data_IF_498467193333
#
_entry.id   IF_498467193333
#
_cell.length_a   1.000
_cell.length_b   1.000
_cell.length_c   1.000
_cell.angle_alpha   90.00
_cell.angle_beta   90.00
_cell.angle_gamma   90.00
#
_symmetry.space_group_name_H-M   'P 1'
#
loop_
_entity.id
_entity.type
_entity.pdbx_description
1 polymer ?
#
# COMPACT_ATOMS: atom_id res chain seq x y z
N UNK A 1 6.47 -17.05 8.10
CA UNK A 1 7.99 -16.91 7.38
C UNK A 1 8.62 -18.66 6.67
N UNK A 2 8.71 -18.14 5.57
CA UNK A 2 9.49 -19.36 4.74
C UNK A 2 10.57 -19.42 4.67
N UNK A 3 11.96 -19.90 4.86
CA UNK A 3 13.59 -20.16 4.91
C UNK A 3 13.98 -21.19 4.70
N UNK A 4 15.23 -21.50 4.41
CA UNK A 4 16.19 -22.55 3.89
C UNK A 4 17.20 -22.24 5.50
N UNK A 5 17.10 -23.20 6.26
CA UNK A 5 18.51 -22.95 7.20
C UNK A 5 18.98 -24.29 7.20
N UNK A 6 20.49 -23.87 7.27
CA UNK A 6 21.76 -24.99 7.54
C UNK A 6 22.09 -25.16 8.93
N UNK A 7 22.19 -26.53 9.22
CA UNK A 7 22.86 -26.65 10.80
C UNK A 7 22.90 -28.30 11.13
N UNK A 8 22.61 -27.89 12.56
CA UNK A 8 23.10 -29.42 13.26
C UNK A 8 21.77 -29.92 14.44
N UNK A 9 21.42 -31.47 14.83
CA UNK A 9 20.84 -31.29 15.89
C UNK A 9 21.94 -31.84 16.59
N UNK A 10 22.08 -30.93 18.17
CA UNK A 10 22.77 -31.30 19.33
C UNK A 10 22.12 -32.61 19.84
N UNK A 11 22.97 -32.78 20.69
CA UNK A 11 22.90 -34.19 22.01
C UNK A 11 21.41 -34.27 22.55
N UNK A 12 20.64 -33.06 22.75
CA UNK A 12 19.51 -32.70 23.23
C UNK A 12 18.34 -32.72 22.51
N UNK A 13 18.41 -32.89 21.28
CA UNK A 13 17.52 -32.46 19.99
C UNK A 13 17.13 -31.70 19.87
N UNK A 14 18.21 -30.17 19.58
CA UNK A 14 18.25 -29.00 19.36
C UNK A 14 18.85 -28.72 18.18
N UNK A 15 17.86 -27.91 17.61
CA UNK A 15 18.90 -27.80 16.11
C UNK A 15 19.59 -26.57 16.17
N UNK A 16 20.74 -26.26 15.95
CA UNK A 16 21.84 -25.81 16.32
C UNK A 16 21.66 -24.88 14.62
N UNK A 17 21.09 -23.79 14.57
CA UNK A 17 21.74 -23.23 13.44
C UNK A 17 23.05 -22.53 13.14
N UNK A 18 23.58 -23.15 11.93
CA UNK A 18 24.88 -22.33 11.55
C UNK A 18 24.70 -21.09 10.38
N UNK A 19 23.69 -21.18 9.20
CA UNK A 19 23.20 -20.56 8.91
C UNK A 19 22.10 -20.58 7.64
N UNK A 20 21.76 -19.32 7.25
CA UNK A 20 20.49 -19.89 6.78
C UNK A 20 19.89 -18.80 5.15
N UNK A 21 19.57 -19.06 4.43
CA UNK A 21 18.61 -18.12 3.01
C UNK A 21 17.56 -17.78 2.85
N UNK A 22 17.50 -17.23 1.65
CA UNK A 22 15.93 -16.25 1.24
C UNK A 22 15.84 -17.15 0.17
N UNK A 23 14.25 -17.51 -0.54
CA UNK A 23 14.26 -17.55 -2.29
C UNK A 23 15.01 -16.92 -3.06
N UNK A 24 15.60 -16.96 -4.05
CA UNK A 24 16.56 -15.84 -5.20
C UNK A 24 15.07 -15.46 -5.46
N UNK A 25 15.49 -13.97 -5.19
CA UNK A 25 14.41 -13.04 -6.17
C UNK A 25 14.33 -13.51 -7.73
N UNK A 26 13.69 -13.77 -8.47
CA UNK A 26 13.79 -13.60 -10.23
C UNK A 26 13.60 -11.82 -10.62
N UNK A 27 14.57 -11.36 -11.37
CA UNK A 27 14.56 -10.76 -12.06
C UNK A 27 12.89 -10.06 -12.57
N UNK A 28 12.62 -8.57 -12.16
CA UNK A 28 11.00 -7.92 -12.58
C UNK A 28 11.52 -8.47 -14.55
N UNK A 29 10.05 -8.52 -15.07
CA UNK A 29 9.97 -8.28 -16.48
C UNK A 29 10.12 -7.09 -16.87
N UNK A 30 10.97 -6.84 -17.87
CA UNK A 30 11.67 -5.59 -18.48
C UNK A 30 10.51 -4.66 -18.87
N UNK A 31 10.42 -3.36 -18.33
CA UNK A 31 9.38 -2.62 -18.38
C UNK A 31 9.29 -1.85 -19.57
N UNK A 32 8.69 -1.38 -20.32
CA UNK A 32 8.60 -0.58 -21.96
C UNK A 32 9.41 0.68 -21.51
N UNK A 33 10.46 1.34 -21.83
CA UNK A 33 11.04 2.49 -21.77
C UNK A 33 10.42 3.61 -22.18
N UNK A 34 9.70 4.71 -21.19
CA UNK A 34 8.44 5.79 -21.36
C UNK A 34 10.20 7.06 -22.26
N UNK A 35 9.34 7.35 -23.07
CA UNK A 35 10.37 8.53 -23.91
C UNK A 35 10.33 9.88 -23.09
N UNK A 36 8.82 10.21 -22.41
CA UNK A 36 8.91 11.33 -21.80
C UNK A 36 8.54 10.70 -19.93
N UNK A 37 8.98 11.86 -19.09
CA UNK A 37 8.37 11.67 -17.96
C UNK A 37 6.75 11.44 -17.29
N UNK A 38 6.44 10.35 -16.36
CA UNK A 38 4.98 10.35 -16.23
C UNK A 38 5.55 10.25 -15.19
N UNK A 39 4.02 10.85 -13.95
CA UNK A 39 4.82 10.27 -12.47
C UNK A 39 2.79 9.79 -12.28
N UNK A 40 2.97 9.08 -11.00
CA UNK A 40 2.04 8.52 -10.29
C UNK A 40 2.12 8.96 -8.91
N UNK A 41 0.70 9.60 -8.33
CA UNK A 41 0.91 10.19 -7.07
C UNK A 41 0.12 9.22 -6.08
N UNK A 42 0.85 9.43 -4.93
CA UNK A 42 0.10 8.29 -3.69
C UNK A 42 -0.08 9.34 -2.89
N UNK A 43 -1.33 9.20 -2.25
CA UNK A 43 -1.85 9.49 -0.37
C UNK A 43 -2.58 8.71 0.08
N UNK A 44 -2.60 8.58 1.38
CA UNK A 44 -2.79 7.10 1.98
C UNK A 44 -3.07 7.83 3.55
N UNK A 45 -4.25 7.14 3.89
CA UNK A 45 -4.21 7.39 5.75
C UNK A 45 -4.75 9.27 5.89
N UNK A 46 -5.96 9.32 4.94
CA UNK A 46 -6.55 10.97 5.33
C UNK A 46 -7.01 10.82 6.59
N UNK A 47 -6.61 9.63 7.61
CA UNK A 47 -7.43 9.74 9.23
C UNK A 47 -8.17 10.64 9.41
N UNK A 48 -9.36 10.53 8.53
CA UNK A 48 -10.07 12.25 8.59
C UNK A 48 -11.33 11.90 10.01
N UNK A 49 -10.99 10.89 10.87
CA UNK A 49 -12.60 10.82 11.93
C UNK A 49 -12.02 10.97 13.28
N UNK A 50 -10.82 11.22 13.72
CA UNK A 50 -10.07 11.73 14.80
C UNK A 50 -10.76 12.06 16.02
N UNK A 51 -11.51 13.07 15.89
CA UNK A 51 -12.30 14.20 16.85
C UNK A 51 -13.04 13.14 17.64
N UNK A 52 -13.44 13.05 19.21
CA UNK A 52 -14.17 12.57 20.12
C UNK A 52 -15.42 12.67 19.73
N UNK A 53 -16.33 13.51 18.70
CA UNK A 53 -16.99 13.54 18.69
C UNK A 53 -18.05 12.55 17.77
N UNK A 54 -19.21 12.22 18.36
CA UNK A 54 -20.06 11.41 17.36
C UNK A 54 -20.50 11.49 16.18
N UNK A 55 -19.42 12.30 15.48
CA UNK A 55 -20.20 12.80 13.66
C UNK A 55 -20.06 11.16 12.41
N UNK A 56 -20.65 11.83 11.58
CA UNK A 56 -21.74 10.45 11.18
C UNK A 56 -20.64 9.95 10.07
N UNK A 57 -20.30 8.72 10.08
CA UNK A 57 -19.47 8.03 9.15
C UNK A 57 -19.63 8.36 7.52
N UNK A 58 -21.01 8.86 7.45
CA UNK A 58 -21.90 8.97 6.20
C UNK A 58 -21.11 10.68 5.53
N UNK A 59 -21.05 11.63 6.53
CA UNK A 59 -20.93 12.94 6.38
C UNK A 59 -19.59 13.04 5.78
N UNK A 60 -18.64 12.13 6.26
CA UNK A 60 -17.26 11.60 5.66
C UNK A 60 -16.99 11.47 4.51
N UNK A 61 -18.13 10.31 4.18
CA UNK A 61 -17.77 9.29 3.10
C UNK A 61 -18.72 10.51 1.93
N UNK A 62 -19.48 11.50 2.07
CA UNK A 62 -19.40 12.44 1.46
C UNK A 62 -18.40 13.50 0.97
N UNK A 63 -17.80 13.48 2.02
CA UNK A 63 -16.72 15.07 1.97
C UNK A 63 -15.77 14.48 1.13
N UNK A 64 -15.23 12.92 1.15
CA UNK A 64 -14.26 12.08 0.12
C UNK A 64 -14.55 11.86 -1.29
N UNK A 65 -16.01 11.52 -1.43
CA UNK A 65 -16.98 11.65 -2.06
C UNK A 65 -16.87 12.91 -3.52
N UNK A 66 -16.75 14.00 -2.58
CA UNK A 66 -16.80 15.52 -3.26
C UNK A 66 -15.44 15.98 -3.52
N UNK A 67 -14.23 15.15 -2.83
CA UNK A 67 -13.11 15.42 -3.36
C UNK A 67 -12.22 14.75 -4.36
N UNK A 68 -12.61 13.85 -4.39
CA UNK A 68 -12.46 12.50 -5.59
C UNK A 68 -13.12 12.82 -6.94
N UNK A 69 -14.76 13.71 -6.84
CA UNK A 69 -15.59 14.36 -7.61
C UNK A 69 -14.88 15.50 -8.39
N UNK A 70 -14.53 16.34 -7.72
CA UNK A 70 -13.65 16.90 -8.48
C UNK A 70 -12.47 16.51 -9.19
N UNK A 71 -11.91 15.76 -9.34
CA UNK A 71 -10.35 15.54 -9.70
C UNK A 71 -10.62 14.88 -11.10
N UNK A 72 -9.33 16.14 -12.15
CA UNK A 72 -9.56 15.83 -13.54
C UNK A 72 -8.42 14.41 -13.33
N UNK A 73 -7.80 13.94 -13.18
CA UNK A 73 -6.92 12.83 -12.72
C UNK A 73 -7.48 11.32 -12.40
N UNK A 74 -7.40 10.28 -13.43
CA UNK A 74 -7.86 9.05 -12.91
C UNK A 74 -8.05 8.73 -11.15
N UNK A 75 -8.42 7.78 -10.75
CA UNK A 75 -8.14 7.47 -9.16
C UNK A 75 -8.48 5.97 -9.14
N UNK A 76 -7.27 5.78 -8.43
CA UNK A 76 -7.66 4.30 -7.72
C UNK A 76 -7.87 3.76 -6.14
N UNK A 77 -8.77 3.53 -5.54
CA UNK A 77 -8.83 3.75 -4.46
C UNK A 77 -8.76 2.27 -3.44
N UNK A 78 -8.25 2.54 -3.08
CA UNK A 78 -7.86 0.80 -1.99
C UNK A 78 -8.54 0.95 -0.16
N UNK A 79 -8.99 -0.31 -0.28
CA UNK A 79 -9.60 0.21 1.73
C UNK A 79 -8.53 -0.24 2.57
N UNK A 80 -8.69 0.97 3.55
CA UNK A 80 -7.89 1.16 4.82
C UNK A 80 -8.76 -0.29 5.85
N UNK A 81 -8.51 -0.39 7.13
CA UNK A 81 -8.52 -1.40 8.02
C UNK A 81 -9.88 -0.87 8.78
N UNK A 82 -10.08 1.11 8.57
CA UNK A 82 -11.41 1.67 8.98
C UNK A 82 -12.47 1.61 8.21
N UNK A 83 -12.22 1.25 6.93
CA UNK A 83 -12.92 1.18 5.68
C UNK A 83 -13.76 0.26 6.16
N UNK A 84 -15.63 0.53 5.22
CA UNK A 84 -16.64 0.21 5.32
C UNK A 84 -16.45 -1.11 4.59
N UNK A 85 -15.76 -2.10 4.59
CA UNK A 85 -15.12 -3.26 3.93
C UNK A 85 -15.07 -4.44 4.79
N UNK A 86 -14.63 -5.62 4.19
CA UNK A 86 -14.24 -6.84 5.39
C UNK A 86 -12.75 -6.26 5.57
N UNK A 87 -12.82 -6.44 7.44
CA UNK A 87 -11.14 -6.42 8.19
C UNK A 87 -10.28 -6.85 7.50
N UNK A 88 -10.86 -8.80 6.95
CA UNK A 88 -9.86 -9.56 6.96
C UNK A 88 -8.96 -9.21 5.98
N UNK A 89 -7.90 -9.66 5.55
CA UNK A 89 -7.03 -9.68 4.17
C UNK A 89 -7.48 -11.07 3.65
N UNK A 90 -7.61 -10.98 1.78
CA UNK A 90 -7.67 -9.33 1.05
C UNK A 90 -9.10 -8.89 1.79
N UNK A 91 -8.80 -7.79 1.58
CA UNK A 91 -9.99 -7.07 1.65
C UNK A 91 -10.82 -6.44 0.53
N UNK A 92 -11.74 -6.51 0.58
CA UNK A 92 -12.42 -6.69 -1.03
C UNK A 92 -12.74 -5.00 -1.49
N UNK A 93 -12.67 -4.87 -2.75
CA UNK A 93 -13.43 -3.35 -2.91
C UNK A 93 -14.32 -2.54 -2.36
N UNK A 94 -14.17 -1.45 -2.00
CA UNK A 94 -15.57 -0.69 -1.65
C UNK A 94 -16.28 -0.38 -2.54
N UNK A 95 -17.68 -0.53 -2.13
CA UNK A 95 -18.95 -1.08 -3.12
C UNK A 95 -19.18 0.75 -3.51
N UNK A 96 -19.58 0.85 -4.59
CA UNK A 96 -19.85 1.71 -5.63
C UNK A 96 -20.84 2.49 -5.39
N UNK A 97 -21.68 2.71 -4.51
CA UNK A 97 -22.74 3.01 -3.85
C UNK A 97 -22.20 4.05 -3.00
N UNK A 98 -20.65 3.68 -2.44
CA UNK A 98 -20.30 4.65 -1.69
C UNK A 98 -19.67 6.31 -2.51
N UNK A 99 -19.53 6.15 -3.62
CA UNK A 99 -19.52 7.06 -5.15
C UNK A 99 -20.51 7.48 -5.77
N UNK A 100 -21.14 8.13 -5.38
CA UNK A 100 -22.95 7.99 -6.67
C UNK A 100 -22.60 8.38 -7.90
N UNK A 101 -21.59 9.67 -7.87
CA UNK A 101 -21.10 10.47 -8.74
C UNK A 101 -19.58 10.11 -9.58
N UNK A 102 -18.85 9.68 -8.91
CA UNK A 102 -17.90 9.24 -9.23
C UNK A 102 -17.07 7.56 -9.79
N UNK A 103 -17.95 6.96 -9.38
CA UNK A 103 -18.01 5.41 -9.98
C UNK A 103 -18.60 4.78 -11.23
N UNK A 104 -19.17 6.24 -11.77
CA UNK A 104 -19.96 6.38 -13.46
C UNK A 104 -18.79 6.34 -14.01
N UNK A 105 -17.62 6.89 -13.39
CA UNK A 105 -16.71 7.50 -14.40
C UNK A 105 -15.56 6.08 -14.73
N UNK A 106 -15.30 6.23 -15.51
CA UNK A 106 -14.23 4.66 -15.97
C UNK A 106 -13.09 5.15 -15.12
N UNK A 107 -12.65 6.53 -15.10
CA UNK A 107 -11.55 7.11 -14.65
C UNK A 107 -11.31 6.96 -12.84
N UNK A 108 -12.24 6.07 -12.02
CA UNK A 108 -12.09 5.72 -10.78
C UNK A 108 -12.91 4.32 -10.75
N UNK A 109 -11.67 3.69 -9.87
CA UNK A 109 -11.65 2.86 -9.76
C UNK A 109 -11.54 2.36 -8.21
N UNK A 110 -12.39 0.97 -8.05
CA UNK A 110 -12.00 0.77 -6.37
C UNK A 110 -11.20 -0.98 -6.48
N UNK A 111 -10.56 -0.83 -5.89
CA UNK A 111 -9.34 -2.01 -6.17
C UNK A 111 -9.28 -2.48 -4.45
N UNK A 112 -9.14 -3.57 -4.64
CA UNK A 112 -9.04 -5.05 -3.06
C UNK A 112 -7.43 -4.21 -2.22
N UNK A 113 -7.38 -4.79 -1.38
CA UNK A 113 -5.99 -4.57 -0.51
C UNK A 113 -5.51 -6.25 0.50
N UNK A 114 -4.71 -6.96 -0.21
CA UNK A 114 -3.79 -5.97 -1.63
C UNK A 114 -4.09 -6.45 -2.37
N UNK A 115 -3.26 -5.70 -3.43
CA UNK A 115 -3.50 -5.56 -5.28
C UNK A 115 -2.46 -5.62 -5.85
N UNK A 116 -2.32 -6.05 -6.85
CA UNK A 116 -1.23 -6.33 -7.48
C UNK A 116 -2.27 -5.71 -9.44
N UNK A 117 -1.48 -4.45 -9.50
CA UNK A 117 -2.06 -3.90 -10.78
C UNK A 117 -0.31 -4.17 -12.14
N UNK A 118 -1.02 -5.02 -13.32
CA UNK A 118 -0.26 -4.88 -14.05
C UNK A 118 1.13 -5.37 -13.98
N UNK A 119 1.29 -6.57 -12.98
CA UNK A 119 2.89 -6.36 -12.80
C UNK A 119 4.22 -5.36 -12.58
N UNK A 120 3.37 -3.72 -12.42
CA UNK A 120 3.97 -3.05 -12.16
C UNK A 120 3.89 -2.51 -10.71
N UNK A 121 2.66 -2.74 -9.83
CA UNK A 121 2.40 -2.01 -8.78
C UNK A 121 2.05 -3.26 -7.77
N UNK A 122 2.97 -3.43 -6.68
CA UNK A 122 2.18 -4.39 -5.52
C UNK A 122 2.11 -3.26 -4.64
N UNK A 123 0.85 -3.40 -3.85
CA UNK A 123 -0.03 -2.23 -3.41
C UNK A 123 -0.49 -2.99 -1.88
N UNK A 124 -0.42 -2.25 -0.46
CA UNK A 124 -1.31 -2.87 0.26
C UNK A 124 -1.38 -1.26 1.24
N UNK A 125 -2.58 -1.14 2.22
CA UNK A 125 -2.95 -0.30 2.76
C UNK A 125 -1.68 -0.11 4.25
N UNK A 126 -1.15 -0.97 4.13
CA UNK A 126 -0.05 -0.69 5.58
C UNK A 126 -0.27 -1.69 7.04
N UNK A 127 -0.68 -2.46 6.82
CA UNK A 127 -1.48 -3.56 8.00
C UNK A 127 -0.16 -4.12 7.95
N UNK A 128 0.71 -5.08 6.49
CA UNK A 128 1.07 -5.72 7.12
C UNK A 128 2.45 -5.07 7.88
N UNK A 129 3.10 -4.05 7.30
CA UNK A 129 3.98 -3.30 8.01
C UNK A 129 3.27 -2.96 9.45
N UNK A 130 2.51 -2.22 9.86
CA UNK A 130 1.68 -1.89 11.40
C UNK A 130 2.22 -3.28 12.22
N UNK A 131 1.57 -4.75 11.65
CA UNK A 131 1.62 -5.48 12.64
C UNK A 131 2.79 -6.66 12.32
N UNK A 132 3.84 -6.61 11.38
CA UNK A 132 5.40 -6.78 11.69
C UNK A 132 6.26 -5.87 12.53
N UNK A 133 5.87 -4.51 12.78
CA UNK A 133 6.79 -3.30 13.13
C UNK A 133 6.99 -3.90 14.91
N UNK A 134 5.96 -3.79 15.39
CA UNK A 134 5.88 -4.05 16.97
C UNK A 134 6.61 -5.42 17.12
N UNK A 135 6.51 -6.53 16.38
CA UNK A 135 7.05 -7.83 16.95
C UNK A 135 8.67 -7.95 16.28
N UNK A 136 9.28 -6.78 15.92
CA UNK A 136 10.42 -7.05 15.33
C UNK A 136 11.54 -6.09 16.23
N UNK A 137 12.40 -6.81 15.88
CA UNK A 137 13.58 -5.62 16.41
C UNK A 137 13.57 -4.70 15.00
N UNK A 138 13.22 -3.93 14.33
CA UNK A 138 13.34 -3.22 12.95
C UNK A 138 12.58 -2.14 13.05
N UNK A 139 13.45 -0.53 13.39
CA UNK A 139 13.46 0.55 13.48
C UNK A 139 12.53 1.08 12.36
N UNK A 140 13.38 0.60 10.95
CA UNK A 140 12.85 1.30 9.71
C UNK A 140 12.26 0.46 8.64
N UNK A 141 11.09 0.95 8.74
CA UNK A 141 9.83 0.36 7.83
C UNK A 141 9.85 -0.09 6.91
N UNK A 142 10.81 0.45 5.73
CA UNK A 142 11.03 0.39 4.45
C UNK A 142 12.12 -1.08 4.69
N UNK A 143 12.39 -1.06 5.44
CA UNK A 143 13.44 -2.74 5.63
C UNK A 143 12.48 -3.61 6.09
N UNK A 144 11.21 -3.37 6.78
CA UNK A 144 10.51 -3.98 7.04
C UNK A 144 9.62 -4.74 5.51
N UNK A 145 9.34 -3.53 4.56
CA UNK A 145 8.80 -4.21 3.54
C UNK A 145 9.90 -5.05 2.31
N UNK A 146 11.23 -4.34 2.42
CA UNK A 146 12.15 -5.05 1.52
C UNK A 146 12.14 -6.40 2.26
N UNK A 147 11.78 -6.96 3.72
CA UNK A 147 11.92 -8.56 4.35
C UNK A 147 10.67 -8.82 3.40
N UNK A 148 9.76 -8.72 3.49
CA UNK A 148 8.31 -9.28 2.59
C UNK A 148 9.01 -9.26 0.92
N UNK A 149 9.27 -8.69 0.31
CA UNK A 149 9.80 -8.98 -1.19
C UNK A 149 11.10 -10.19 -0.73
N UNK A 150 12.04 -9.81 -0.11
CA UNK A 150 12.92 -11.04 0.14
C UNK A 150 12.11 -12.15 0.39
N UNK A 151 11.22 -12.56 1.42
CA UNK A 151 10.35 -13.66 2.07
C UNK A 151 9.67 -14.23 0.56
N UNK A 152 9.12 -13.28 -0.70
CA UNK A 152 8.42 -13.48 -1.54
C UNK A 152 6.98 -13.66 -0.66
N UNK A 153 6.34 -13.14 0.33
CA UNK A 153 5.45 -12.73 0.89
C UNK A 153 4.76 -11.38 1.30
N UNK A 154 3.81 -10.91 0.80
CA UNK A 154 2.90 -9.24 1.50
C UNK A 154 3.26 -9.19 2.86
N UNK A 155 2.31 -10.48 3.77
CA UNK A 155 2.13 -10.49 4.98
C UNK A 155 2.49 -11.88 5.86
N UNK A 156 3.62 -12.03 5.65
CA UNK A 156 4.64 -12.88 6.03
C UNK A 156 4.12 -13.76 7.35
N UNK A 157 3.12 -13.31 8.23
CA UNK A 157 2.72 -13.19 9.49
C UNK A 157 1.25 -13.52 9.61
N UNK A 158 0.57 -13.63 8.81
CA UNK A 158 -1.11 -13.71 8.37
C UNK A 158 -0.67 -15.65 8.36
N UNK A 159 -1.69 -16.23 9.52
CA UNK A 159 -2.94 -15.61 9.87
C UNK A 159 -2.68 -14.87 11.63
N UNK A 160 -1.23 -15.65 11.99
CA UNK A 160 -1.08 -15.50 13.77
C UNK A 160 -1.73 -14.32 14.02
N UNK A 161 -1.19 -13.39 13.60
CA UNK A 161 -1.55 -11.85 13.87
C UNK A 161 -2.27 -10.90 13.38
N UNK A 162 -2.12 -10.44 12.25
CA UNK A 162 -2.88 -10.00 11.17
C UNK A 162 -3.86 -11.00 10.66
N UNK A 163 -5.28 -10.36 10.40
CA UNK A 163 -6.20 -11.38 10.57
C UNK A 163 -6.25 -11.30 8.61
N UNK A 164 -6.68 -13.07 8.29
CA UNK A 164 -6.66 -12.97 6.83
C UNK A 164 -7.92 -14.29 6.80
N UNK A 165 -8.72 -14.51 5.55
CA UNK A 165 -9.61 -15.25 5.03
C UNK A 165 -8.64 -16.77 5.05
N UNK A 166 -9.01 -18.10 5.66
CA UNK A 166 -8.50 -19.15 5.33
C UNK A 166 -8.22 -19.70 4.20
N UNK A 167 -7.49 -19.13 3.13
CA UNK A 167 -7.26 -20.36 1.53
C UNK A 167 -7.21 -21.36 1.76
N UNK A 168 -6.70 -22.29 1.23
CA UNK A 168 -6.67 -24.11 1.64
C UNK A 168 -5.94 -24.82 0.47
N UNK A 169 -5.73 -23.50 -0.71
CA UNK A 169 -4.97 -24.23 -2.04
C UNK A 169 -3.67 -23.15 -2.21
N UNK A 170 -4.52 -21.75 -2.43
CA UNK A 170 -3.10 -20.90 -2.90
C UNK A 170 -3.62 -19.71 -1.91
N UNK A 171 -2.08 -19.37 -1.52
CA UNK A 171 -1.96 -18.29 -0.06
C UNK A 171 -1.72 -17.16 -1.38
N UNK A 172 -2.99 -16.25 -1.53
CA UNK A 172 -2.79 -14.88 -2.21
C UNK A 172 -1.20 -13.67 -1.22
N UNK A 173 -0.74 -13.86 -0.43
CA UNK A 173 0.20 -13.41 -0.08
C UNK A 173 1.13 -13.67 -0.30
N UNK A 174 1.49 -14.77 -1.25
CA UNK A 174 3.03 -15.17 -2.09
C UNK A 174 2.88 -14.33 -3.41
N UNK A 175 4.52 -13.87 -3.74
CA UNK A 175 4.68 -12.91 -4.76
C UNK A 175 5.47 -13.82 -5.37
N UNK A 176 4.46 -14.34 -6.56
CA UNK A 176 4.80 -15.07 -7.87
C UNK A 176 5.95 -13.88 -8.91
N UNK A 177 5.59 -13.21 -9.11
CA UNK A 177 6.10 -11.97 -9.69
C UNK A 177 6.81 -11.01 -9.02
N UNK A 178 7.35 -10.76 -9.45
CA UNK A 178 8.25 -9.29 -8.41
C UNK A 178 7.94 -7.74 -9.33
N UNK A 179 7.39 -6.70 -8.37
CA UNK A 179 6.80 -6.04 -8.57
C UNK A 179 7.97 -4.84 -8.88
N UNK A 180 7.92 -3.39 -9.89
CA UNK A 180 8.54 -2.82 -9.75
C UNK A 180 8.57 -1.26 -8.58
N UNK A 181 7.34 -1.77 -8.18
CA UNK A 181 7.00 -0.66 -7.04
C UNK A 181 6.26 -1.62 -6.25
N UNK A 182 6.65 -1.91 -5.20
CA UNK A 182 6.31 -2.31 -3.92
C UNK A 182 6.15 -1.29 -3.13
N UNK A 183 4.51 -1.12 -2.48
CA UNK A 183 4.11 0.46 -1.62
C UNK A 183 3.42 -0.32 -0.25
N UNK A 184 3.76 0.57 0.87
CA UNK A 184 2.86 0.42 2.15
C UNK A 184 1.98 1.65 2.55
N UNK A 185 0.79 1.44 1.79
CA UNK A 185 0.38 2.96 2.86
C UNK A 185 0.05 3.37 4.39
N UNK A 186 -0.89 4.67 4.61
CA UNK A 186 -0.87 4.84 6.13
C UNK A 186 0.45 4.21 7.03
N UNK A 187 1.57 4.85 6.53
CA UNK A 187 3.13 4.63 7.28
C UNK A 187 3.29 6.22 8.13
N UNK A 188 3.53 5.40 9.39
CA UNK A 188 4.27 7.07 10.37
C UNK A 188 5.44 8.37 9.46
N UNK A 189 5.80 7.62 8.16
CA UNK A 189 6.67 9.00 7.68
C UNK A 189 6.97 8.21 6.00
N UNK A 190 7.45 9.47 5.50
CA UNK A 190 7.58 8.77 4.34
C UNK A 190 9.20 8.25 4.25
N UNK A 191 9.35 6.86 3.53
CA UNK A 191 10.46 6.31 3.43
C UNK A 191 10.70 5.85 2.27
N UNK A 192 11.56 5.76 1.28
CA UNK A 192 12.01 4.86 0.22
C UNK A 192 13.04 4.51 0.13
N UNK A 193 13.02 3.73 -0.81
CA UNK A 193 14.35 2.65 -0.76
C UNK A 193 14.63 1.83 -2.28
N UNK A 194 15.71 2.07 -2.98
CA UNK A 194 15.76 1.45 -4.46
C UNK A 194 16.70 -0.06 -4.10
N UNK A 195 16.33 -1.00 -4.59
CA UNK A 195 16.57 -2.41 -4.56
C UNK A 195 17.38 -2.89 -5.90
N UNK A 196 18.51 -3.57 -5.80
CA UNK A 196 19.24 -4.13 -7.25
C UNK A 196 19.00 -4.82 -8.07
N UNK A 197 17.64 -5.15 -8.27
CA UNK A 197 16.78 -5.80 -8.65
C UNK A 197 15.94 -4.96 -9.51
N UNK A 198 16.19 -3.56 -9.67
CA UNK A 198 15.36 -2.26 -10.30
C UNK A 198 13.34 -2.35 -9.57
N UNK A 199 13.84 -2.63 -8.22
CA UNK A 199 12.34 -2.44 -7.49
C UNK A 199 12.08 -1.52 -6.81
N UNK A 200 11.21 -0.33 -6.57
CA UNK A 200 11.38 0.82 -5.53
C UNK A 200 10.09 0.41 -4.45
N UNK A 201 10.66 0.12 -3.31
CA UNK A 201 10.32 0.42 -2.23
C UNK A 201 9.79 1.90 -1.52
N UNK A 202 8.46 1.86 -1.11
CA UNK A 202 7.68 3.09 -0.79
C UNK A 202 7.06 2.44 0.81
N UNK A 203 7.30 3.43 1.65
CA UNK A 203 6.74 3.92 2.54
C UNK A 203 5.48 5.05 2.27
N UNK A 204 4.57 5.36 2.08
CA UNK A 204 3.46 6.11 1.84
C UNK A 204 3.18 6.83 3.34
N UNK A 205 3.51 7.89 3.93
CA UNK A 205 2.83 8.52 4.84
C UNK A 205 1.22 8.65 4.99
N UNK A 206 0.56 8.43 6.40
CA UNK A 206 -0.95 9.17 6.69
C UNK A 206 -0.73 10.73 6.47
N UNK A 207 -1.49 10.96 5.25
CA UNK A 207 -1.75 12.18 4.90
C UNK A 207 -2.42 13.13 5.61
N UNK A 208 -3.07 12.95 7.09
CA UNK A 208 -3.36 13.83 8.13
C UNK A 208 -2.15 13.62 8.77
N UNK A 209 -1.75 13.48 9.29
CA UNK A 209 -0.47 13.41 9.95
C UNK A 209 0.78 14.39 9.47
N UNK A 210 0.87 13.76 8.05
CA UNK A 210 2.10 14.34 7.43
C UNK A 210 1.56 15.44 6.72
N UNK A 211 0.47 16.01 6.21
CA UNK A 211 -0.12 16.74 4.53
C UNK A 211 0.95 16.20 4.28
N UNK A 212 1.13 15.20 3.46
CA UNK A 212 1.65 15.26 2.65
C UNK A 212 1.72 14.04 1.64
N UNK A 213 1.44 13.81 0.15
CA UNK A 213 1.42 12.97 -0.75
C UNK A 213 2.95 12.77 -1.44
N UNK A 214 2.79 11.67 -2.26
CA UNK A 214 4.16 11.08 -2.55
C UNK A 214 3.86 11.05 -4.26
N UNK A 215 4.98 11.53 -4.94
CA UNK A 215 5.18 11.97 -6.38
C UNK A 215 6.33 10.51 -6.55
N UNK A 216 6.13 9.56 -7.62
CA UNK A 216 7.18 8.73 -8.67
C UNK A 216 7.00 9.33 -9.90
N UNK A 217 8.24 9.20 -10.36
CA UNK A 217 8.73 9.34 -11.37
C UNK A 217 8.74 7.97 -12.15
N UNK A 218 7.82 7.16 -12.62
CA UNK A 218 7.57 6.20 -14.05
C UNK A 218 8.53 5.59 -14.67
N UNK A 219 9.58 6.75 -15.63
CA UNK A 219 10.87 6.42 -16.29
C UNK A 219 12.08 6.42 -15.31
N UNK A 220 12.10 7.17 -14.18
CA UNK A 220 13.54 7.10 -13.23
C UNK A 220 13.13 5.68 -12.08
N UNK A 221 12.38 5.79 -11.62
CA UNK A 221 11.54 5.32 -10.07
C UNK A 221 12.18 5.74 -9.52
N UNK A 222 12.55 7.42 -9.05
CA UNK A 222 12.75 8.40 -8.34
C UNK A 222 11.57 8.81 -7.68
N UNK A 223 10.99 8.92 -6.29
CA UNK A 223 9.76 8.79 -5.75
C UNK A 223 10.06 10.39 -4.46
N UNK A 224 9.21 10.96 -4.69
CA UNK A 224 9.81 12.30 -3.74
C UNK A 224 8.44 12.98 -2.55
N UNK A 225 8.49 13.29 -1.96
CA UNK A 225 7.34 13.83 -0.57
C UNK A 225 7.33 14.98 -1.19
N UNK A 226 5.57 15.13 -1.14
CA UNK A 226 5.79 16.63 -1.31
C UNK A 226 4.60 17.30 -0.05
N UNK A 227 4.52 18.51 0.41
CA UNK A 227 3.77 18.89 1.49
C UNK A 227 3.07 19.64 0.90
N UNK A 228 1.58 19.49 1.45
CA UNK A 228 0.65 20.57 0.94
C UNK A 228 0.58 21.31 1.74
N UNK A 229 0.86 22.82 1.20
CA UNK A 229 1.01 24.39 1.66
C UNK A 229 -0.37 24.08 1.61
N UNK A 230 -1.64 24.50 3.07
CA UNK A 230 -2.78 24.77 3.32
C UNK A 230 -2.81 26.35 2.93
N UNK A 231 -3.00 26.75 1.54
CA UNK A 231 -3.70 27.85 1.34
C UNK A 231 -5.20 28.14 2.47
N UNK A 232 -5.31 29.12 2.80
CA UNK A 232 -6.54 29.22 3.34
C UNK A 232 -7.10 29.72 2.44
N UNK A 233 -8.05 28.90 2.16
CA UNK A 233 -9.50 29.01 1.23
C UNK A 233 -9.74 28.46 2.23
N UNK A 234 -10.97 29.82 2.58
CA UNK A 234 -11.99 30.08 3.91
C UNK A 234 -13.40 29.29 3.02
N UNK A 235 -13.17 28.14 3.44
CA UNK A 235 -14.14 27.06 3.19
C UNK A 235 -15.21 27.25 4.72
N UNK A 236 -16.32 27.88 4.55
CA UNK A 236 -17.56 28.03 5.24
C UNK A 236 -17.36 26.98 6.83
N UNK A 237 -16.98 27.28 7.34
CA UNK A 237 -16.78 26.26 8.62
C UNK A 237 -17.40 24.86 8.65
N UNK A 238 -17.04 23.71 8.17
CA UNK A 238 -16.78 22.69 9.11
C UNK A 238 -15.30 21.70 9.09
N UNK A 239 -14.97 21.19 10.23
CA UNK A 239 -14.68 20.12 10.38
C UNK A 239 -14.81 19.09 10.18
N UNK A 240 -14.08 17.93 10.15
CA UNK A 240 -14.89 16.58 10.97
C UNK A 240 -14.50 15.74 9.10
N UNK A 241 -14.11 14.16 9.50
CA UNK A 241 -13.53 13.82 8.60
C UNK A 241 -13.72 12.40 8.49
N UNK A 242 -13.47 11.59 7.87
CA UNK A 242 -13.12 9.90 7.63
C UNK A 242 -12.32 8.91 6.56
N UNK A 243 -11.94 8.00 6.37
CA UNK A 243 -11.07 7.38 5.83
C UNK A 243 -10.95 7.00 4.18
N UNK A 244 -9.70 6.97 3.35
CA UNK A 244 -9.61 6.44 2.27
C UNK A 244 -8.71 6.27 1.38
N UNK A 245 -7.68 5.38 1.03
CA UNK A 245 -6.38 5.78 -0.16
C UNK A 245 -6.50 6.34 -1.51
N UNK A 246 -6.00 7.31 -1.66
CA UNK A 246 -6.02 7.43 -3.37
C UNK A 246 -4.43 7.13 -3.64
N UNK A 247 -4.72 6.54 -4.72
CA UNK A 247 -3.82 5.79 -5.98
C UNK A 247 -4.00 6.69 -7.27
N UNK A 248 -3.31 7.49 -7.78
CA UNK A 248 -3.41 8.65 -8.65
C UNK A 248 -3.21 7.86 -10.19
N UNK A 249 -3.68 7.87 -11.29
CA UNK A 249 -4.27 7.77 -12.38
C UNK A 249 -3.79 6.51 -13.10
N UNK A 250 -4.27 5.43 -14.15
CA UNK A 250 -4.80 4.33 -14.57
C UNK A 250 -4.17 4.99 -16.20
N UNK A 251 -4.98 5.31 -16.85
CA UNK A 251 -4.12 5.98 -18.36
C UNK A 251 -2.79 5.69 -18.65
N UNK A 252 -2.16 5.98 -18.26
CA UNK A 252 -0.51 5.63 -17.80
C UNK A 252 0.08 4.74 -18.39
N UNK A 253 -0.44 3.40 -17.62
CA UNK A 253 0.18 1.90 -17.04
C UNK A 253 0.05 1.30 -18.50
N UNK A 254 -1.26 1.56 -19.10
CA UNK A 254 -1.78 0.60 -20.42
C UNK A 254 0.14 0.66 -21.15
N UNK A 255 1.03 2.07 -20.91
CA UNK A 255 1.70 2.16 -21.78
C UNK A 255 3.20 1.61 -21.73
N UNK A 256 3.04 1.11 -20.42
CA UNK A 256 4.43 0.80 -19.39
C UNK A 256 4.22 -1.29 -19.66
N UNK A 257 3.01 -1.63 -19.84
CA UNK A 257 2.89 -3.24 -19.72
C UNK A 257 3.24 -3.41 -21.08
#
# INVERSE_FOLDING_TARGET
IVIAVHGYEDDKGIFIVKDYCFKDLLIPKQLSSLKEDKFFLFASGFLLSETSIIFNQLEYLFLFHNLISYTITDIDIMPGVNDPCCYMLPQQPLHPCMFPSSSKRKTTLCLANPYDFQIVFLQTSGQNLDDIYPLSTIDDRVQILENCLKLCAIAPICPDTLSCYPYVKNDPFIITDIPHVFFAGNQPKFETRPHDIQVRLICVPSFAQSNSYIVLNLRTLECFEHLTVWLELEIPSYNDSNDFCIVVQNEILDEIA
#
